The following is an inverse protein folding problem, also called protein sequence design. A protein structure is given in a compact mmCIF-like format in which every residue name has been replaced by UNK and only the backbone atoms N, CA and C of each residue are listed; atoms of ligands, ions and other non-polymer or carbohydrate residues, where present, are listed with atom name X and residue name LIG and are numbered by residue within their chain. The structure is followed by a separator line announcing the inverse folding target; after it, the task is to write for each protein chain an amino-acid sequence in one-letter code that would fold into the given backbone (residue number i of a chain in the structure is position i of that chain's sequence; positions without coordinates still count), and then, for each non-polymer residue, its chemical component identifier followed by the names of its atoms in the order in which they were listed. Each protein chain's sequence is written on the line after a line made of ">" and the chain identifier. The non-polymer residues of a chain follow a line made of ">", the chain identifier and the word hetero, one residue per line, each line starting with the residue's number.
data_IF_905158723933
#
_entry.id   IF_905158723933
#
_cell.length_a   1.000
_cell.length_b   1.000
_cell.length_c   1.000
_cell.angle_alpha   90.00
_cell.angle_beta   90.00
_cell.angle_gamma   90.00
#
_symmetry.space_group_name_H-M   'P 1'
#
loop_
_entity.id
_entity.type
_entity.pdbx_description
1 polymer ?
#
# COMPACT_ATOMS: atom_id res chain seq x y z
N UNK A 1 19.72 -4.72 6.98
CA UNK A 1 18.45 -4.96 6.75
C UNK A 1 17.64 -5.66 7.91
N UNK A 2 16.92 -4.79 8.64
CA UNK A 2 16.21 -4.96 9.60
C UNK A 2 14.87 -5.43 8.84
N UNK A 3 14.65 -6.92 8.77
CA UNK A 3 13.07 -7.28 8.20
C UNK A 3 12.25 -6.43 9.40
N UNK A 4 11.05 -5.82 8.81
CA UNK A 4 9.89 -5.75 9.74
C UNK A 4 9.11 -6.78 10.03
N UNK A 5 9.33 -7.63 11.24
CA UNK A 5 8.90 -9.14 11.35
C UNK A 5 7.65 -8.64 12.32
N UNK A 6 6.66 -8.60 11.36
CA UNK A 6 5.25 -8.05 11.70
C UNK A 6 5.03 -9.36 13.28
N UNK A 7 4.55 -9.29 14.32
CA UNK A 7 4.62 -10.63 15.22
C UNK A 7 2.64 -10.67 14.51
N UNK A 8 2.90 -12.51 13.89
CA UNK A 8 1.39 -13.06 13.83
C UNK A 8 0.73 -13.01 15.46
N UNK A 9 0.16 -12.20 15.25
CA UNK A 9 -1.18 -12.74 16.16
C UNK A 9 -2.25 -13.48 15.86
N UNK A 10 -2.77 -14.49 16.54
CA UNK A 10 -3.26 -15.42 16.74
C UNK A 10 -4.50 -15.28 16.47
N UNK A 11 -5.74 -15.74 15.61
CA UNK A 11 -7.37 -15.75 15.36
C UNK A 11 -7.72 -16.32 16.71
N UNK A 12 -8.36 -15.79 17.54
CA UNK A 12 -9.30 -16.25 18.74
C UNK A 12 -10.65 -16.80 18.29
N UNK A 13 -10.56 -17.93 18.24
CA UNK A 13 -11.26 -19.39 18.38
C UNK A 13 -11.77 -19.32 19.71
N UNK A 14 -13.23 -19.38 19.96
CA UNK A 14 -14.21 -20.16 20.99
C UNK A 14 -15.36 -19.68 20.55
N UNK A 15 -16.58 -21.11 19.66
CA UNK A 15 -16.92 -22.06 21.06
C UNK A 15 -17.91 -21.39 21.82
N UNK A 16 -19.19 -21.62 20.75
CA UNK A 16 -20.69 -22.11 21.24
C UNK A 16 -21.22 -22.20 22.91
N UNK A 17 -22.63 -21.54 23.05
CA UNK A 17 -23.26 -21.98 23.86
C UNK A 17 -23.21 -20.75 26.00
N UNK A 18 -24.61 -20.06 26.03
CA UNK A 18 -25.68 -20.56 26.23
C UNK A 18 -26.09 -19.18 26.41
N UNK A 19 -27.64 -19.45 25.79
CA UNK A 19 -28.95 -18.54 25.96
C UNK A 19 -28.60 -18.26 27.73
N UNK A 20 -29.31 -17.52 28.26
CA UNK A 20 -30.37 -17.09 29.46
C UNK A 20 -30.59 -16.12 29.45
N UNK A 21 -32.06 -15.77 29.29
CA UNK A 21 -32.42 -14.68 29.27
C UNK A 21 -32.89 -14.90 31.35
N UNK A 22 -33.10 -13.49 31.55
CA UNK A 22 -33.75 -12.88 33.10
C UNK A 22 -33.98 -11.66 32.96
N UNK A 23 -35.26 -11.28 32.95
CA UNK A 23 -35.84 -10.02 32.82
C UNK A 23 -35.59 -9.06 33.87
N UNK A 24 -35.72 -7.95 34.02
CA UNK A 24 -35.19 -6.93 35.19
C UNK A 24 -35.21 -5.50 34.63
N UNK A 25 -36.37 -4.91 34.90
CA UNK A 25 -36.62 -3.24 34.81
C UNK A 25 -36.02 -2.33 35.60
N UNK A 26 -35.97 -1.71 35.18
CA UNK A 26 -35.04 -0.47 35.91
C UNK A 26 -34.49 0.93 34.84
N UNK A 27 -35.27 2.24 34.67
CA UNK A 27 -34.98 3.15 34.32
C UNK A 27 -33.90 3.37 35.40
N UNK A 28 -32.18 4.19 35.30
CA UNK A 28 -31.95 5.50 35.21
C UNK A 28 -30.56 5.74 34.41
N UNK A 29 -30.63 7.09 33.77
CA UNK A 29 -29.63 7.39 33.42
C UNK A 29 -28.88 7.94 33.38
N UNK A 30 -26.97 7.81 33.62
CA UNK A 30 -26.11 8.69 33.80
C UNK A 30 -24.91 7.73 34.14
N UNK A 31 -23.96 7.35 33.91
CA UNK A 31 -22.29 7.47 34.17
C UNK A 31 -21.53 6.23 34.53
N UNK A 32 -21.28 5.21 33.86
CA UNK A 32 -20.28 4.73 33.76
C UNK A 32 -20.35 4.06 32.25
N UNK A 33 -20.18 4.69 31.15
CA UNK A 33 -19.65 3.84 29.71
C UNK A 33 -18.16 4.26 29.70
N UNK A 34 -17.63 3.10 30.58
CA UNK A 34 -16.50 2.60 30.85
C UNK A 34 -15.67 1.75 29.46
N UNK A 35 -15.37 2.15 28.65
CA UNK A 35 -13.66 2.27 28.27
C UNK A 35 -13.75 0.94 26.89
N UNK A 36 -15.08 0.55 26.37
CA UNK A 36 -15.05 -0.82 25.52
C UNK A 36 -15.52 -0.28 24.14
N UNK A 37 -16.11 1.07 23.91
CA UNK A 37 -16.89 1.32 22.42
C UNK A 37 -16.38 2.63 21.84
N UNK A 38 -14.74 2.98 22.20
CA UNK A 38 -13.49 3.65 21.81
C UNK A 38 -13.00 3.11 20.81
N UNK A 39 -13.16 1.29 20.40
CA UNK A 39 -11.75 0.96 19.95
C UNK A 39 -12.07 0.05 18.38
N UNK A 40 -13.40 0.79 17.87
CA UNK A 40 -13.68 0.58 16.07
C UNK A 40 -12.69 1.03 15.53
N UNK A 41 -11.63 0.45 15.33
CA UNK A 41 -10.42 0.46 14.16
C UNK A 41 -10.73 1.12 12.85
N UNK A 42 -11.09 2.50 13.00
CA UNK A 42 -11.91 3.08 11.58
C UNK A 42 -10.50 2.90 10.35
N UNK A 43 -10.64 1.76 9.48
CA UNK A 43 -9.45 1.79 8.54
C UNK A 43 -10.08 3.01 7.84
N UNK A 44 -8.78 3.89 7.99
CA UNK A 44 -8.90 4.95 6.59
C UNK A 44 -8.46 4.58 5.55
N UNK A 45 -9.16 5.22 4.57
CA UNK A 45 -8.32 5.25 2.95
C UNK A 45 -7.89 6.67 2.90
N UNK A 46 -6.67 6.30 2.19
CA UNK A 46 -5.14 6.61 2.11
C UNK A 46 -5.80 7.32 0.49
N UNK A 47 -5.60 6.06 -0.56
CA UNK A 47 -5.83 6.81 -1.91
C UNK A 47 -7.23 6.17 -2.82
N UNK A 48 -7.34 6.46 -3.81
CA UNK A 48 -7.81 5.92 -5.31
C UNK A 48 -7.03 5.06 -6.35
N UNK A 49 -6.79 3.96 -6.81
CA UNK A 49 -5.65 4.18 -7.85
C UNK A 49 -6.52 3.84 -9.05
N UNK A 50 -5.39 4.12 -10.22
CA UNK A 50 -6.53 4.55 -11.45
C UNK A 50 -6.13 2.75 -11.69
N UNK A 51 -5.87 1.71 -11.42
CA UNK A 51 -5.46 -0.25 -11.82
C UNK A 51 -5.06 -0.58 -10.35
N UNK A 52 -5.29 -1.90 -10.71
CA UNK A 52 -5.03 -3.06 -9.46
C UNK A 52 -3.61 -2.73 -9.56
N UNK A 53 -2.78 -3.04 -10.66
CA UNK A 53 -1.25 -3.01 -10.65
C UNK A 53 -0.60 -1.27 -9.63
N UNK A 54 -1.35 -0.81 -10.04
CA UNK A 54 -1.06 0.79 -8.91
C UNK A 54 -1.51 0.41 -7.72
N UNK A 55 -2.30 0.27 -7.62
CA UNK A 55 -2.35 -0.04 -5.37
C UNK A 55 -1.81 -1.02 -5.37
N UNK A 56 -1.04 -2.05 -5.93
CA UNK A 56 -0.36 -3.36 -5.59
C UNK A 56 0.54 -2.82 -5.44
N UNK A 57 1.34 -1.58 -5.87
CA UNK A 57 3.06 -1.01 -5.99
C UNK A 57 2.44 -0.22 -4.23
N UNK A 58 1.29 0.28 -4.22
CA UNK A 58 1.43 1.15 -3.12
C UNK A 58 1.00 0.30 -1.87
N UNK A 59 0.04 -0.87 -1.84
CA UNK A 59 0.33 -1.65 -0.60
C UNK A 59 1.64 -2.22 -0.67
N UNK A 60 2.38 -2.98 -1.65
CA UNK A 60 3.73 -3.15 -1.33
C UNK A 60 4.58 -2.11 -0.72
N UNK A 61 4.84 -0.65 -1.10
CA UNK A 61 5.40 0.03 -0.66
C UNK A 61 4.71 0.59 0.86
N UNK A 62 3.75 0.38 1.28
CA UNK A 62 3.24 0.70 2.60
C UNK A 62 3.87 -0.52 3.40
N UNK A 63 3.34 -2.17 2.86
CA UNK A 63 4.41 -3.22 3.77
C UNK A 63 5.72 -2.68 4.23
N UNK A 64 6.37 -2.30 3.42
CA UNK A 64 7.99 -1.95 3.36
C UNK A 64 8.74 -0.91 4.43
N UNK A 65 7.42 -0.02 4.60
CA UNK A 65 7.61 1.15 5.45
C UNK A 65 6.87 0.12 6.83
N UNK A 66 6.27 -0.52 6.72
CA UNK A 66 5.41 -1.93 8.25
C UNK A 66 4.37 -0.95 8.38
N UNK A 67 3.49 -0.48 7.90
CA UNK A 67 1.99 -0.26 7.33
C UNK A 67 1.16 -0.54 7.39
N UNK A 68 0.53 -1.39 7.88
CA UNK A 68 -0.70 -2.50 7.71
C UNK A 68 -1.49 -1.92 7.07
N UNK A 69 -1.94 -2.43 5.37
CA UNK A 69 -2.82 -1.62 4.62
C UNK A 69 -3.98 -2.87 4.20
N UNK A 70 -4.72 -2.63 3.06
CA UNK A 70 -5.48 -3.54 2.37
C UNK A 70 -6.14 -2.84 1.06
N UNK A 71 -6.28 -3.36 0.52
CA UNK A 71 -6.89 -3.01 -0.46
C UNK A 71 -8.69 -3.80 -0.89
N UNK A 72 -9.59 -2.40 -1.31
CA UNK A 72 -10.65 -3.03 -1.63
C UNK A 72 -11.06 -2.69 -2.70
N UNK A 73 -12.31 -2.74 -3.58
CA UNK A 73 -12.50 -3.44 -5.18
C UNK A 73 -11.42 -3.73 -6.02
N UNK A 74 -10.65 -4.32 -5.48
CA UNK A 74 -9.84 -5.69 -6.55
C UNK A 74 -10.68 -6.17 -7.56
N UNK A 75 -11.76 -6.59 -7.68
CA UNK A 75 -12.20 -7.05 -8.73
C UNK A 75 -13.41 -6.51 -9.16
N UNK A 76 -13.54 -5.21 -9.09
CA UNK A 76 -14.78 -4.54 -9.17
C UNK A 76 -14.45 -3.88 -10.93
N UNK A 77 -13.43 -3.76 -11.31
CA UNK A 77 -12.65 -3.38 -12.59
C UNK A 77 -13.26 -4.81 -13.57
N UNK A 78 -13.31 -6.00 -13.17
CA UNK A 78 -13.69 -7.05 -14.18
C UNK A 78 -15.01 -6.81 -14.47
N UNK A 79 -16.06 -6.28 -13.50
CA UNK A 79 -17.23 -6.35 -13.47
C UNK A 79 -18.02 -5.11 -14.35
N UNK A 80 -17.01 -4.60 -15.39
CA UNK A 80 -17.61 -3.10 -16.10
C UNK A 80 -18.77 -3.09 -17.03
N UNK A 81 -19.43 -4.35 -17.00
CA UNK A 81 -20.72 -4.07 -17.72
C UNK A 81 -21.99 -3.93 -17.08
N UNK A 82 -21.99 -3.89 -15.49
CA UNK A 82 -23.24 -3.85 -14.92
C UNK A 82 -22.55 -2.65 -13.28
N UNK A 83 -21.49 -2.01 -13.38
CA UNK A 83 -21.28 -1.60 -12.04
C UNK A 83 -20.80 -0.08 -12.60
N UNK A 84 -21.42 0.75 -12.07
CA UNK A 84 -21.24 2.22 -12.11
C UNK A 84 -20.08 2.39 -12.50
N UNK A 85 -19.69 3.26 -12.95
CA UNK A 85 -17.93 3.84 -13.71
C UNK A 85 -17.47 4.41 -12.43
N UNK A 86 -17.75 4.62 -11.16
CA UNK A 86 -17.87 5.91 -10.31
C UNK A 86 -16.95 4.82 -8.59
N UNK A 87 -17.45 3.81 -8.94
CA UNK A 87 -17.08 2.23 -7.78
C UNK A 87 -16.47 1.20 -8.53
N UNK A 88 -15.80 1.28 -9.41
CA UNK A 88 -14.78 0.60 -9.78
C UNK A 88 -13.25 0.69 -9.22
N UNK A 89 -13.16 1.40 -9.20
CA UNK A 89 -11.67 2.21 -9.02
C UNK A 89 -10.81 0.84 -7.63
N UNK A 90 -9.94 0.37 -7.51
CA UNK A 90 -8.95 0.20 -6.61
C UNK A 90 -8.79 0.85 -5.50
N UNK A 91 -8.74 1.01 -4.04
CA UNK A 91 -8.51 1.43 -3.21
C UNK A 91 -7.47 1.23 -2.17
N UNK A 92 -6.63 2.00 -1.07
CA UNK A 92 -5.55 1.72 -0.43
C UNK A 92 -6.33 2.16 0.95
N UNK A 93 -6.47 1.37 1.65
CA UNK A 93 -7.19 1.36 3.69
C UNK A 93 -6.20 1.25 3.91
N UNK A 94 -5.75 1.92 5.11
CA UNK A 94 -5.28 1.79 6.18
C UNK A 94 -5.56 1.18 7.57
N UNK A 95 -5.33 -0.01 8.14
CA UNK A 95 -6.20 -1.08 9.36
C UNK A 95 -5.84 0.36 10.87
N UNK A 96 -4.77 0.95 10.81
CA UNK A 96 -4.38 1.97 12.10
C UNK A 96 -4.65 3.02 11.59
N UNK A 97 -5.37 3.85 12.81
CA UNK A 97 -5.91 5.37 12.54
C UNK A 97 -4.19 6.20 12.46
N UNK A 98 -3.43 5.62 13.38
CA UNK A 98 -2.13 6.23 13.68
C UNK A 98 -1.15 6.11 12.86
N UNK A 99 -1.35 5.43 11.64
CA UNK A 99 -0.54 4.87 10.75
C UNK A 99 -0.91 5.88 9.58
N UNK A 100 -1.95 6.36 9.58
CA UNK A 100 -2.79 7.40 8.34
C UNK A 100 -2.15 8.40 7.66
N UNK A 101 -1.79 9.17 8.71
CA UNK A 101 -0.78 10.22 8.27
C UNK A 101 0.75 10.20 7.23
N UNK A 102 1.79 8.58 8.11
CA UNK A 102 2.67 7.97 7.48
C UNK A 102 2.34 7.37 6.46
N UNK A 103 1.25 6.64 5.65
CA UNK A 103 1.07 6.26 4.99
C UNK A 103 0.33 7.43 3.89
N UNK A 104 0.18 8.41 3.72
CA UNK A 104 -0.46 9.45 3.14
C UNK A 104 1.18 9.87 2.61
N UNK A 105 1.68 10.12 4.08
CA UNK A 105 2.91 10.87 3.49
C UNK A 105 3.78 9.65 2.43
N UNK A 106 4.00 9.00 2.19
CA UNK A 106 5.32 7.99 1.47
C UNK A 106 4.11 7.59 0.23
N UNK A 107 2.40 7.71 0.33
CA UNK A 107 1.81 7.85 -1.07
C UNK A 107 2.45 8.70 -1.73
N UNK A 108 2.34 10.37 -0.75
CA UNK A 108 2.17 11.32 -1.39
C UNK A 108 4.13 11.20 -2.19
N UNK A 109 5.12 10.76 -1.57
CA UNK A 109 6.10 11.26 -2.33
C UNK A 109 6.34 10.66 -3.04
N UNK A 110 5.88 8.75 -2.89
CA UNK A 110 5.85 8.08 -4.43
C UNK A 110 5.07 8.86 -5.54
N UNK A 111 4.22 9.20 -5.62
CA UNK A 111 3.73 10.15 -6.36
C UNK A 111 4.09 11.29 -7.08
N UNK A 112 4.94 12.18 -6.17
CA UNK A 112 5.95 13.35 -6.85
C UNK A 112 7.38 12.62 -7.11
N UNK A 113 7.56 11.19 -7.07
CA UNK A 113 8.67 11.02 -7.50
C UNK A 113 8.98 11.06 -8.77
N UNK A 114 10.17 11.94 -9.37
CA UNK A 114 9.96 12.41 -10.55
C UNK A 114 10.50 11.17 -11.80
N UNK A 115 9.77 10.53 -12.43
CA UNK A 115 10.44 9.66 -13.81
C UNK A 115 11.81 9.88 -14.30
N UNK A 116 12.46 9.55 -14.24
CA UNK A 116 13.68 9.52 -14.95
C UNK A 116 13.61 9.65 -16.41
N UNK A 117 13.08 10.81 -16.70
CA UNK A 117 13.25 10.83 -18.12
C UNK A 117 14.95 10.94 -19.26
N UNK A 118 15.94 10.94 -18.39
CA UNK A 118 17.04 10.88 -18.88
C UNK A 118 17.31 9.72 -19.85
N UNK A 119 17.67 9.87 -21.02
CA UNK A 119 18.20 9.27 -22.17
C UNK A 119 19.61 9.09 -21.96
N UNK A 120 20.35 7.65 -22.52
CA UNK A 120 21.27 7.36 -22.80
C UNK A 120 21.35 6.53 -24.40
N UNK A 121 22.56 7.14 -24.92
CA UNK A 121 22.68 6.53 -26.39
C UNK A 121 23.62 5.12 -26.59
N UNK A 122 23.62 4.02 -26.72
CA UNK A 122 24.24 3.00 -26.68
C UNK A 122 25.67 3.28 -27.83
N UNK A 123 26.88 2.89 -27.10
CA UNK A 123 27.75 3.06 -27.77
C UNK A 123 28.20 1.76 -28.60
N UNK A 124 27.90 0.38 -29.45
CA UNK A 124 27.80 -0.09 -29.87
C UNK A 124 26.81 -0.54 -31.30
N UNK A 125 25.69 0.17 -30.84
CA UNK A 125 24.38 0.20 -31.82
C UNK A 125 23.74 1.58 -31.74
N UNK A 126 23.61 2.52 -30.99
CA UNK A 126 23.75 3.90 -31.31
C UNK A 126 21.77 4.13 -31.04
N UNK A 127 20.73 3.06 -30.56
CA UNK A 127 19.62 3.35 -29.94
C UNK A 127 19.52 4.09 -28.57
N UNK A 128 18.66 4.65 -28.19
CA UNK A 128 18.40 5.45 -27.56
C UNK A 128 17.90 4.04 -26.22
N UNK A 129 18.07 4.44 -25.23
CA UNK A 129 17.78 3.91 -23.85
C UNK A 129 17.59 5.05 -22.50
N UNK A 130 16.31 4.28 -22.03
CA UNK A 130 16.23 4.94 -20.66
C UNK A 130 17.43 5.04 -19.42
N UNK A 131 17.75 6.30 -19.06
CA UNK A 131 19.13 6.30 -18.26
C UNK A 131 19.37 4.98 -17.16
N UNK A 132 17.63 4.83 -16.55
CA UNK A 132 17.86 3.29 -15.71
C UNK A 132 18.47 2.18 -15.49
N UNK A 133 18.45 1.70 -17.20
CA UNK A 133 19.33 0.59 -17.14
C UNK A 133 20.62 0.58 -17.70
N UNK A 134 21.05 -0.88 -17.34
CA UNK A 134 22.31 -1.00 -17.33
C UNK A 134 22.89 -1.89 -18.25
N UNK A 135 21.79 -2.30 -19.25
CA UNK A 135 22.04 -2.99 -21.19
C UNK A 135 21.21 -2.07 -22.10
N UNK A 136 21.71 -2.43 -22.84
CA UNK A 136 20.91 -1.74 -24.16
C UNK A 136 19.79 -2.69 -24.08
N UNK A 137 18.72 -2.27 -24.55
CA UNK A 137 17.57 -2.86 -24.96
C UNK A 137 17.53 -3.84 -26.21
N UNK A 138 18.49 -2.92 -27.35
CA UNK A 138 18.70 -3.57 -28.99
C UNK A 138 19.39 -4.75 -28.90
N UNK A 139 20.73 -4.10 -28.21
CA UNK A 139 22.03 -5.02 -28.62
C UNK A 139 22.38 -6.01 -27.02
N UNK A 140 22.33 -5.95 -25.85
CA UNK A 140 22.48 -6.05 -24.90
C UNK A 140 24.16 -5.75 -24.29
N UNK A 141 24.96 -4.83 -25.55
CA UNK A 141 25.55 -4.11 -24.36
C UNK A 141 25.52 -2.99 -23.27
N UNK A 142 26.59 -3.04 -22.36
CA UNK A 142 26.43 -2.26 -21.53
C UNK A 142 26.58 -0.92 -21.66
N UNK A 143 26.06 -0.81 -20.82
CA UNK A 143 25.24 1.39 -20.83
C UNK A 143 26.12 1.90 -19.70
N UNK A 144 27.31 1.35 -19.75
CA UNK A 144 28.22 1.79 -18.44
C UNK A 144 28.25 3.29 -18.57
N UNK A 145 27.92 4.49 -17.68
CA UNK A 145 28.04 5.86 -17.48
C UNK A 145 29.73 5.50 -17.45
N UNK A 146 30.71 6.60 -17.68
CA UNK A 146 32.32 6.34 -17.16
C UNK A 146 32.05 7.20 -15.88
N UNK A 147 32.05 6.13 -14.43
CA UNK A 147 32.35 6.03 -13.17
C UNK A 147 33.60 7.39 -12.79
N UNK A 148 33.43 8.30 -12.69
CA UNK A 148 34.67 9.41 -12.55
C UNK A 148 35.49 9.13 -10.84
N UNK A 149 36.36 7.83 -11.35
CA UNK A 149 36.91 7.57 -10.12
C UNK A 149 37.66 5.97 -10.54
N UNK A 150 39.02 6.57 -11.01
CA UNK A 150 40.33 5.22 -10.68
C UNK A 150 41.38 6.32 -11.10
N UNK A 151 41.63 7.06 -9.52
CA UNK A 151 43.28 7.72 -9.53
C UNK A 151 44.35 7.11 -9.62
N UNK A 152 45.16 7.41 -10.51
CA UNK A 152 46.29 7.79 -10.47
C UNK A 152 47.53 6.42 -9.74
N UNK A 153 47.66 5.22 -10.48
CA UNK A 153 49.30 4.48 -10.29
C UNK A 153 50.14 5.49 -11.13
#
# INVERSE_FOLDING_TARGET
>A
MRGCRLPFGAAPTKTEHEKRQVNGSGNNINGCKSGFYQYYEIMKKICSASSIMEAQIMLDLLDHNCISAKLFNEHAQGGLGDIPFTHGYPEVWVIRDSDFERGQAIVNEFEKTPVETRVVFCRACHEENPFNFQVCWQCGAGLELPSSREGRV
#
